data_IF_690740949463
#
_entry.id   IF_690740949463
#
_cell.length_a   1.000
_cell.length_b   1.000
_cell.length_c   1.000
_cell.angle_alpha   90.00
_cell.angle_beta   90.00
_cell.angle_gamma   90.00
#
_symmetry.space_group_name_H-M   'P 1'
#
loop_
_entity.id
_entity.type
_entity.pdbx_description
1 polymer ?
#
# COMPACT_ATOMS: atom_id res chain seq x y z
N UNK A 1 75.29 -38.67 36.66
CA UNK A 1 74.18 -37.38 37.13
C UNK A 1 74.29 -36.30 36.13
N UNK A 2 75.64 -36.25 36.04
CA UNK A 2 76.32 -35.01 35.15
C UNK A 2 75.32 -34.81 33.71
N UNK A 3 75.96 -36.25 33.15
CA UNK A 3 75.15 -36.64 32.02
C UNK A 3 73.67 -36.68 31.54
N UNK A 4 73.01 -36.71 32.57
CA UNK A 4 71.50 -36.65 32.67
C UNK A 4 70.85 -35.17 33.14
N UNK A 5 71.79 -34.77 33.68
CA UNK A 5 71.78 -33.09 33.72
C UNK A 5 71.41 -32.02 32.42
N UNK A 6 72.00 -32.97 31.74
CA UNK A 6 72.85 -31.99 30.30
C UNK A 6 71.46 -32.81 28.98
N UNK A 7 71.41 -34.29 29.42
CA UNK A 7 70.10 -34.62 28.39
C UNK A 7 68.84 -33.80 28.64
N UNK A 8 68.70 -33.32 29.95
CA UNK A 8 67.31 -33.05 30.27
C UNK A 8 67.38 -31.77 30.09
N UNK A 9 68.53 -30.72 29.71
CA UNK A 9 68.64 -29.22 29.42
C UNK A 9 68.41 -29.42 28.13
N UNK A 10 68.89 -30.58 26.98
CA UNK A 10 68.62 -30.63 26.04
C UNK A 10 67.27 -30.91 25.01
N UNK A 11 66.52 -31.80 26.05
CA UNK A 11 65.14 -31.72 25.76
C UNK A 11 64.25 -30.64 26.00
N UNK A 12 64.66 -29.93 27.50
CA UNK A 12 63.74 -28.91 27.55
C UNK A 12 64.33 -27.30 26.78
N UNK A 13 65.11 -26.94 25.97
CA UNK A 13 65.46 -26.42 24.66
C UNK A 13 64.52 -26.85 23.71
N UNK A 14 65.06 -28.20 23.57
CA UNK A 14 63.93 -28.29 22.04
C UNK A 14 62.45 -28.61 22.45
N UNK A 15 62.22 -28.93 23.84
CA UNK A 15 60.94 -28.54 23.86
C UNK A 15 59.95 -27.35 23.74
N UNK A 16 60.99 -25.98 24.35
CA UNK A 16 60.73 -24.44 24.17
C UNK A 16 60.77 -24.33 22.45
N UNK A 17 61.97 -24.74 21.88
CA UNK A 17 62.01 -24.65 20.12
C UNK A 17 60.94 -25.11 19.55
N UNK A 18 59.90 -26.17 19.94
CA UNK A 18 58.63 -26.75 19.15
C UNK A 18 57.40 -25.83 19.90
N UNK A 19 57.57 -25.47 21.42
CA UNK A 19 56.35 -24.32 21.61
C UNK A 19 56.83 -23.27 20.89
N UNK A 20 57.61 -22.80 21.25
CA UNK A 20 57.95 -21.07 19.99
C UNK A 20 57.28 -21.53 18.12
N UNK A 21 57.79 -22.81 17.89
CA UNK A 21 57.58 -23.24 16.67
C UNK A 21 55.70 -23.17 16.62
N UNK A 22 55.06 -23.59 17.36
CA UNK A 22 54.00 -24.13 17.56
C UNK A 22 53.44 -22.62 17.49
N UNK A 23 53.21 -21.64 18.60
CA UNK A 23 53.27 -20.28 18.39
C UNK A 23 53.48 -19.45 17.58
N UNK A 24 54.57 -19.61 16.65
CA UNK A 24 54.67 -19.05 15.00
C UNK A 24 53.52 -19.29 14.20
N UNK A 25 53.12 -20.60 14.34
CA UNK A 25 51.77 -21.43 13.06
C UNK A 25 50.74 -20.69 13.61
N UNK A 26 50.76 -20.85 14.88
CA UNK A 26 49.05 -20.27 15.61
C UNK A 26 48.89 -18.85 14.94
N UNK A 27 49.95 -18.17 14.83
CA UNK A 27 50.17 -17.12 14.61
C UNK A 27 49.81 -16.57 13.30
N UNK A 28 50.53 -17.62 12.46
CA UNK A 28 50.61 -17.24 11.00
C UNK A 28 48.95 -17.47 10.46
N UNK A 29 48.25 -18.78 10.87
CA UNK A 29 46.73 -18.91 10.62
C UNK A 29 45.75 -18.10 11.15
N UNK A 30 46.34 -17.36 12.53
CA UNK A 30 45.57 -15.94 12.91
C UNK A 30 45.79 -14.92 11.87
N UNK A 31 46.81 -14.42 11.68
CA UNK A 31 46.92 -13.75 10.43
C UNK A 31 46.40 -13.93 9.29
N UNK A 32 46.67 -15.44 8.33
CA UNK A 32 45.47 -15.81 7.36
C UNK A 32 43.81 -15.63 7.60
N UNK A 33 43.69 -16.30 8.56
CA UNK A 33 42.02 -16.25 8.81
C UNK A 33 41.51 -14.55 9.32
N UNK A 34 42.16 -13.22 9.43
CA UNK A 34 42.14 -12.32 9.42
C UNK A 34 41.67 -12.00 8.97
N UNK A 35 43.12 -11.37 7.56
CA UNK A 35 43.03 -11.08 6.13
C UNK A 35 41.86 -11.97 5.49
N UNK A 36 41.69 -13.49 5.87
CA UNK A 36 40.30 -13.83 4.76
C UNK A 36 39.28 -13.36 5.54
N UNK A 37 39.01 -13.30 6.71
CA UNK A 37 37.54 -12.33 7.07
C UNK A 37 37.50 -10.90 6.74
N UNK A 38 38.83 -10.25 6.48
CA UNK A 38 38.88 -8.54 6.07
C UNK A 38 38.49 -8.85 4.55
N UNK A 39 38.67 -9.62 3.76
CA UNK A 39 38.48 -9.93 2.44
C UNK A 39 36.49 -10.02 2.23
N UNK A 40 36.42 -11.07 2.73
CA UNK A 40 34.70 -11.41 3.01
C UNK A 40 34.12 -10.37 3.93
N UNK A 41 34.63 -9.14 4.59
CA UNK A 41 33.71 -8.23 4.95
C UNK A 41 33.95 -7.19 4.47
N UNK A 42 34.80 -6.95 3.61
CA UNK A 42 35.10 -5.88 2.21
C UNK A 42 33.75 -6.55 0.80
N UNK A 43 33.56 -7.98 0.63
CA UNK A 43 33.10 -8.30 -0.19
C UNK A 43 31.52 -8.22 0.16
N UNK A 44 31.20 -8.43 1.00
CA UNK A 44 29.82 -9.05 1.58
C UNK A 44 29.24 -7.45 2.58
N UNK A 45 30.36 -6.82 2.97
CA UNK A 45 29.88 -5.77 3.67
C UNK A 45 28.99 -4.28 3.04
N UNK A 46 29.74 -4.28 1.46
CA UNK A 46 29.43 -3.52 1.00
C UNK A 46 27.90 -3.75 0.06
N UNK A 47 27.23 -5.00 -0.30
CA UNK A 47 26.16 -5.13 -0.82
C UNK A 47 25.09 -4.66 0.47
N UNK A 48 25.43 -5.32 1.32
CA UNK A 48 24.66 -5.57 2.58
C UNK A 48 24.26 -3.63 3.12
N UNK A 49 25.11 -3.33 3.42
CA UNK A 49 25.02 -2.15 3.63
C UNK A 49 24.75 -0.79 2.24
N UNK A 50 24.68 -1.89 1.19
CA UNK A 50 23.81 -1.04 0.18
C UNK A 50 22.25 -1.30 0.27
N UNK A 51 21.73 -2.79 0.55
CA UNK A 51 20.99 -3.14 1.02
C UNK A 51 20.43 -2.53 1.82
N UNK A 52 20.88 -2.20 2.97
CA UNK A 52 20.44 -1.51 4.14
C UNK A 52 19.99 -0.23 4.22
N UNK A 53 20.44 0.59 3.26
CA UNK A 53 20.45 2.17 2.84
C UNK A 53 19.06 2.09 1.70
N UNK A 54 19.11 1.06 0.89
CA UNK A 54 17.81 1.09 0.23
C UNK A 54 16.44 0.80 1.01
N UNK A 55 16.83 0.31 1.91
CA UNK A 55 15.25 -0.41 2.65
C UNK A 55 15.32 1.42 3.66
N UNK A 56 16.07 1.65 4.22
CA UNK A 56 15.69 2.70 4.69
C UNK A 56 15.05 4.34 3.95
N UNK A 57 15.84 4.01 2.61
CA UNK A 57 15.45 5.48 2.28
C UNK A 57 14.20 4.93 1.77
N UNK A 58 13.73 3.96 1.22
CA UNK A 58 12.10 3.12 0.88
C UNK A 58 11.23 3.15 2.20
N UNK A 59 11.71 3.29 3.47
CA UNK A 59 10.59 3.51 4.67
C UNK A 59 10.53 4.68 4.98
N UNK A 60 12.01 5.92 4.51
CA UNK A 60 11.53 7.50 4.33
C UNK A 60 10.65 8.11 3.36
N UNK A 61 10.98 7.18 2.18
CA UNK A 61 10.16 8.06 1.07
C UNK A 61 8.65 7.46 1.44
N UNK A 62 8.28 6.35 1.72
CA UNK A 62 7.02 5.68 2.35
C UNK A 62 6.25 6.60 3.35
N UNK A 63 6.91 7.13 4.34
CA UNK A 63 6.68 7.84 5.38
C UNK A 63 6.48 9.48 4.62
N UNK A 64 7.59 9.85 3.87
CA UNK A 64 6.79 11.05 3.69
C UNK A 64 5.74 11.53 2.73
N UNK A 65 5.59 10.40 1.99
CA UNK A 65 4.40 9.91 1.12
C UNK A 65 2.72 10.04 1.73
N UNK A 66 3.17 9.07 2.87
CA UNK A 66 2.21 9.29 3.64
C UNK A 66 1.79 10.68 5.04
N UNK A 67 2.80 11.39 5.30
CA UNK A 67 2.64 13.03 6.04
C UNK A 67 2.32 13.43 4.82
N UNK A 68 2.43 13.69 3.57
CA UNK A 68 1.74 14.15 2.61
C UNK A 68 0.55 14.12 2.12
N UNK A 69 -0.25 12.33 2.31
CA UNK A 69 -1.35 12.41 2.24
C UNK A 69 -2.12 12.56 3.42
N UNK A 70 -1.57 12.45 4.86
CA UNK A 70 -2.27 13.08 5.71
C UNK A 70 -2.48 14.72 6.28
N UNK A 71 -1.25 15.40 6.29
CA UNK A 71 -1.33 16.62 5.68
C UNK A 71 -2.44 17.20 4.96
N UNK A 72 -2.42 16.61 3.50
CA UNK A 72 -3.32 17.25 2.17
C UNK A 72 -5.11 16.74 2.34
N UNK A 73 -4.98 15.46 3.24
CA UNK A 73 -6.52 14.84 3.52
C UNK A 73 -7.53 15.41 4.34
N UNK A 74 -8.18 15.94 4.47
CA UNK A 74 -9.21 16.15 5.91
C UNK A 74 -9.83 14.78 6.24
N UNK A 75 -8.96 14.30 7.53
CA UNK A 75 -9.62 12.92 7.29
C UNK A 75 -11.24 12.36 7.84
N UNK A 76 -11.65 13.33 8.62
CA UNK A 76 -12.89 12.96 8.92
C UNK A 76 -14.04 13.19 7.76
N UNK A 77 -13.50 14.17 6.95
CA UNK A 77 -14.53 13.73 5.11
C UNK A 77 -14.26 12.71 4.62
N UNK A 78 -12.65 12.33 4.90
CA UNK A 78 -12.31 11.18 3.89
C UNK A 78 -12.93 9.95 4.13
N UNK A 79 -13.59 9.60 5.86
CA UNK A 79 -14.15 8.50 6.15
C UNK A 79 -15.44 8.43 5.62
N UNK A 80 -15.98 9.67 5.57
CA UNK A 80 -17.90 9.95 5.14
C UNK A 80 -17.61 9.49 3.65
N UNK A 81 -16.45 10.15 2.46
CA UNK A 81 -16.47 9.85 1.46
C UNK A 81 -16.13 7.93 1.26
N UNK A 82 -15.48 7.68 2.01
CA UNK A 82 -15.39 6.32 1.58
C UNK A 82 -16.62 5.27 1.55
N UNK A 83 -17.36 5.92 2.97
CA UNK A 83 -18.49 4.83 3.31
C UNK A 83 -19.56 5.37 2.35
N UNK A 84 -19.62 7.11 2.14
CA UNK A 84 -21.13 7.01 0.60
C UNK A 84 -20.55 6.58 -0.73
N UNK A 85 -19.30 6.40 -0.67
CA UNK A 85 -19.02 5.76 -2.33
C UNK A 85 -18.95 4.27 -2.00
N UNK A 86 -18.85 3.72 -1.46
CA UNK A 86 -18.91 1.99 -0.95
C UNK A 86 -20.07 2.11 -1.30
N UNK A 87 -21.51 2.54 -0.85
CA UNK A 87 -22.53 2.64 -0.63
C UNK A 87 -23.33 2.56 -2.16
N UNK A 88 -23.03 3.42 -2.83
CA UNK A 88 -23.28 4.15 -4.15
C UNK A 88 -22.46 2.26 -4.79
N UNK A 89 -21.71 2.28 -4.85
CA UNK A 89 -20.10 1.13 -5.44
C UNK A 89 -21.68 -0.66 -5.45
N UNK A 90 -21.55 -0.51 -3.55
CA UNK A 90 -22.55 -1.94 -3.21
C UNK A 90 -23.97 -2.07 -4.05
N UNK A 91 -24.92 -0.54 -4.08
CA UNK A 91 -25.76 -0.46 -4.72
C UNK A 91 -25.82 -1.00 -6.63
N UNK A 92 -24.54 -0.01 -6.94
CA UNK A 92 -23.98 -0.61 -8.62
C UNK A 92 -24.45 -2.38 -8.67
N UNK A 93 -23.10 -2.75 -7.93
CA UNK A 93 -23.09 -4.36 -8.05
C UNK A 93 -24.11 -5.16 -7.44
N UNK A 94 -24.46 -4.85 -6.58
CA UNK A 94 -26.25 -5.57 -6.65
C UNK A 94 -27.44 -5.40 -7.50
N UNK A 95 -27.49 -4.31 -8.08
CA UNK A 95 -28.01 -4.31 -9.53
C UNK A 95 -27.17 -4.61 -11.00
N UNK A 96 -26.16 -4.58 -11.24
CA UNK A 96 -25.72 -5.08 -12.44
C UNK A 96 -24.17 -6.27 -11.83
N UNK A 97 -24.12 -6.40 -11.94
CA UNK A 97 -22.97 -7.55 -11.74
C UNK A 97 -22.00 -7.39 -12.61
N UNK A 98 -20.38 -7.28 -11.91
CA UNK A 98 -19.20 -7.09 -12.64
C UNK A 98 -19.31 -5.44 -12.91
N UNK A 99 -20.14 -4.67 -12.28
CA UNK A 99 -19.77 -2.97 -12.51
C UNK A 99 -18.88 -2.58 -12.40
N UNK A 100 -18.07 -3.09 -11.05
CA UNK A 100 -17.23 -2.44 -11.17
C UNK A 100 -15.81 -2.96 -11.76
N UNK A 101 -15.76 -4.26 -12.13
CA UNK A 101 -14.63 -4.58 -13.13
C UNK A 101 -14.10 -4.19 -14.28
N UNK A 102 -15.76 -3.80 -14.73
CA UNK A 102 -16.00 -2.58 -16.12
C UNK A 102 -15.36 -1.55 -16.05
N UNK A 103 -15.70 -0.91 -15.04
CA UNK A 103 -15.48 0.75 -14.81
C UNK A 103 -14.60 0.93 -13.72
N UNK A 104 -13.67 0.31 -13.59
CA UNK A 104 -12.53 0.65 -12.17
C UNK A 104 -11.66 1.77 -12.98
N UNK A 105 -11.36 1.70 -14.42
CA UNK A 105 -10.81 3.08 -14.78
C UNK A 105 -11.53 4.25 -14.63
N UNK A 106 -12.47 4.21 -15.17
CA UNK A 106 -13.42 5.90 -15.39
C UNK A 106 -13.89 6.32 -13.65
N UNK A 107 -13.66 4.95 -12.47
CA UNK A 107 -14.28 5.00 -11.71
C UNK A 107 -13.18 6.56 -10.48
N UNK A 108 -11.41 5.37 -11.14
CA UNK A 108 -10.54 6.40 -10.90
C UNK A 108 -10.55 7.25 -11.08
N UNK A 109 -10.86 8.16 -12.80
CA UNK A 109 -10.91 9.24 -13.38
C UNK A 109 -11.56 10.54 -12.11
N UNK A 110 -12.68 9.35 -12.13
CA UNK A 110 -13.63 10.15 -11.59
C UNK A 110 -14.09 10.59 -10.26
N UNK A 111 -12.86 9.79 -9.31
CA UNK A 111 -12.26 10.32 -8.36
C UNK A 111 -11.63 11.16 -8.20
N UNK A 112 -10.32 10.96 -9.42
CA UNK A 112 -9.21 12.45 -9.79
C UNK A 112 -9.82 13.82 -10.05
N UNK A 113 -10.77 13.84 -10.70
CA UNK A 113 -11.60 14.86 -10.66
C UNK A 113 -12.17 15.34 -9.56
N UNK A 114 -13.11 14.57 -8.58
CA UNK A 114 -13.50 15.03 -7.50
C UNK A 114 -12.27 15.34 -6.40
N UNK A 115 -10.90 14.82 -6.06
CA UNK A 115 -10.01 15.26 -5.21
C UNK A 115 -9.82 16.43 -6.09
N UNK A 116 -9.83 16.91 -7.58
CA UNK A 116 -9.31 18.05 -8.00
C UNK A 116 -10.52 19.41 -7.82
N UNK A 117 -11.59 18.99 -7.07
CA UNK A 117 -12.58 19.97 -7.04
C UNK A 117 -12.28 20.26 -5.26
N UNK A 118 -12.23 19.21 -4.53
CA UNK A 118 -12.27 19.50 -3.26
C UNK A 118 -10.71 20.43 -3.22
N UNK A 119 -9.97 20.05 -3.74
CA UNK A 119 -8.74 20.91 -4.07
C UNK A 119 -9.02 22.27 -4.04
N UNK A 120 -9.92 22.54 -4.61
CA UNK A 120 -9.92 23.95 -5.53
C UNK A 120 -9.00 24.13 -6.82
N UNK A 121 -8.66 23.14 -7.14
CA UNK A 121 -7.86 23.00 -8.64
C UNK A 121 -8.55 23.56 -10.17
N UNK A 122 -9.80 22.98 -9.32
CA UNK A 122 -11.05 23.36 -10.90
C UNK A 122 -12.23 23.75 -10.08
N UNK A 123 -12.78 25.22 -11.41
CA UNK A 123 -13.51 25.65 -10.84
C UNK A 123 -15.09 24.78 -10.85
N UNK A 124 -16.03 25.33 -9.89
CA UNK A 124 -17.44 24.30 -10.15
C UNK A 124 -18.04 23.95 -11.27
N UNK A 125 -18.44 25.27 -12.33
CA UNK A 125 -18.15 24.91 -13.95
C UNK A 125 -17.73 23.99 -14.44
N UNK A 126 -16.20 23.84 -14.45
CA UNK A 126 -15.50 23.17 -15.31
C UNK A 126 -15.72 21.44 -14.46
N UNK A 127 -15.69 21.47 -12.87
CA UNK A 127 -16.24 20.43 -12.01
C UNK A 127 -17.43 19.83 -12.62
N UNK A 128 -18.48 20.52 -13.15
CA UNK A 128 -19.81 19.71 -13.70
C UNK A 128 -19.92 19.41 -14.92
N UNK A 129 -18.97 19.99 -15.79
CA UNK A 129 -19.15 19.55 -17.06
C UNK A 129 -18.09 18.28 -17.17
N UNK A 130 -16.82 18.35 -16.31
CA UNK A 130 -16.45 17.30 -16.25
C UNK A 130 -17.02 15.92 -16.58
N UNK A 131 -18.04 15.93 -14.73
CA UNK A 131 -18.80 14.64 -14.70
C UNK A 131 -20.08 14.41 -15.89
N UNK A 132 -20.24 15.56 -16.37
CA UNK A 132 -21.25 15.06 -17.45
C UNK A 132 -20.30 14.19 -18.34
N UNK A 133 -19.16 14.87 -18.97
CA UNK A 133 -18.66 13.72 -20.07
C UNK A 133 -18.06 12.93 -19.83
N UNK A 134 -18.07 12.34 -18.35
CA UNK A 134 -17.66 11.03 -17.40
C UNK A 134 -19.04 10.22 -17.87
N UNK A 135 -20.20 10.98 -17.70
CA UNK A 135 -21.24 10.01 -17.77
C UNK A 135 -21.46 9.97 -19.07
N UNK A 136 -21.37 10.84 -20.00
CA UNK A 136 -21.88 10.32 -21.50
C UNK A 136 -20.70 9.98 -22.07
N UNK A 137 -19.01 9.83 -21.96
CA UNK A 137 -18.53 8.63 -21.97
C UNK A 137 -18.89 7.34 -21.58
N UNK A 138 -19.27 7.40 -20.52
CA UNK A 138 -19.31 5.96 -20.11
C UNK A 138 -21.07 5.09 -20.61
N UNK A 139 -22.21 6.16 -21.06
CA UNK A 139 -22.91 5.50 -21.42
C UNK A 139 -23.45 5.38 -22.82
N UNK A 140 -21.96 6.37 -23.83
CA UNK A 140 -22.79 6.45 -25.63
C UNK A 140 -21.09 5.59 -25.83
N UNK A 141 -20.13 5.38 -25.01
CA UNK A 141 -19.11 4.92 -25.75
C UNK A 141 -18.90 3.27 -25.15
N UNK A 142 -19.01 3.56 -23.62
CA UNK A 142 -18.71 1.90 -23.50
C UNK A 142 -20.31 1.49 -23.44
N UNK A 143 -21.29 1.97 -24.26
CA UNK A 143 -22.47 1.39 -24.40
C UNK A 143 -23.12 0.55 -23.34
N UNK A 144 -22.83 1.16 -21.74
CA UNK A 144 -23.46 0.82 -20.54
C UNK A 144 -24.62 1.07 -20.31
N UNK A 145 -25.56 -0.06 -19.28
CA UNK A 145 -26.56 0.34 -18.43
C UNK A 145 -26.45 1.81 -17.66
N UNK A 146 -27.73 2.05 -17.67
CA UNK A 146 -28.22 3.35 -16.92
C UNK A 146 -27.62 3.59 -15.73
N UNK A 147 -27.43 2.40 -15.24
CA UNK A 147 -27.31 2.42 -13.33
C UNK A 147 -25.22 2.04 -13.07
N UNK A 148 -24.98 1.43 -14.33
CA UNK A 148 -23.57 1.37 -14.49
C UNK A 148 -22.63 2.54 -15.16
N UNK A 149 -23.55 3.13 -15.99
CA UNK A 149 -23.40 4.56 -16.56
C UNK A 149 -23.35 5.52 -15.32
N UNK A 150 -24.31 6.01 -14.59
CA UNK A 150 -24.42 6.86 -13.54
C UNK A 150 -23.36 6.50 -12.15
N UNK A 151 -22.56 5.15 -12.27
CA UNK A 151 -22.08 5.09 -11.04
C UNK A 151 -21.05 5.66 -10.51
N UNK A 152 -20.16 6.08 -11.18
CA UNK A 152 -18.61 7.14 -11.32
C UNK A 152 -19.24 8.23 -10.83
N UNK A 153 -20.18 8.54 -11.37
CA UNK A 153 -20.87 10.19 -11.32
C UNK A 153 -21.12 10.29 -10.00
N UNK A 154 -22.00 9.40 -9.33
CA UNK A 154 -22.83 8.95 -8.01
C UNK A 154 -21.83 8.80 -7.04
N UNK A 155 -20.80 8.29 -7.53
CA UNK A 155 -19.96 8.18 -5.99
C UNK A 155 -19.00 9.18 -5.91
N UNK A 156 -18.52 10.16 -6.94
CA UNK A 156 -18.17 11.36 -6.36
C UNK A 156 -19.25 12.29 -6.23
N UNK A 157 -19.55 12.45 -6.71
CA UNK A 157 -21.22 13.64 -5.60
C UNK A 157 -21.41 12.75 -4.33
N UNK A 158 -21.68 12.00 -4.34
CA UNK A 158 -22.00 10.89 -3.28
C UNK A 158 -20.74 11.57 -1.77
N UNK A 159 -19.51 11.50 -2.35
CA UNK A 159 -17.87 11.95 -2.15
C UNK A 159 -17.98 13.11 -1.23
N UNK A 160 -18.28 14.03 -2.68
CA UNK A 160 -17.28 15.23 -2.57
C UNK A 160 -18.37 16.55 -2.41
N UNK A 161 -20.02 16.04 -2.75
CA UNK A 161 -20.74 17.27 -2.53
C UNK A 161 -21.53 17.88 -0.97
N UNK A 162 -22.14 18.35 -1.34
CA UNK A 162 -22.92 19.28 -0.21
C UNK A 162 -23.74 17.96 0.48
N UNK A 163 -23.93 18.01 1.75
CA UNK A 163 -25.21 17.26 2.69
C UNK A 163 -26.14 17.03 1.71
N UNK A 164 -27.11 17.94 1.77
CA UNK A 164 -27.92 17.88 0.42
C UNK A 164 -27.87 17.29 -0.42
N UNK A 165 -27.00 17.46 -1.28
CA UNK A 165 -26.30 16.78 -2.81
C UNK A 165 -26.70 15.03 -2.46
N UNK A 166 -25.25 15.14 -1.50
CA UNK A 166 -25.18 13.91 -1.11
C UNK A 166 -26.24 12.67 -1.00
N UNK A 167 -27.54 13.32 -0.46
CA UNK A 167 -28.05 12.61 0.54
C UNK A 167 -29.50 12.86 -1.50
N UNK A 168 -29.56 13.52 -2.12
CA UNK A 168 -30.10 13.59 -3.03
C UNK A 168 -30.00 12.53 -4.47
N UNK A 169 -27.76 11.99 -4.36
CA UNK A 169 -27.65 11.63 -5.13
C UNK A 169 -27.97 10.14 -4.69
N UNK A 170 -27.54 9.36 -3.43
CA UNK A 170 -28.23 8.34 -2.91
C UNK A 170 -29.80 8.12 -3.04
N UNK A 171 -30.40 8.55 -2.87
CA UNK A 171 -31.68 8.77 -3.05
C UNK A 171 -32.31 8.45 -4.88
N UNK A 172 -31.30 9.34 -5.65
CA UNK A 172 -32.00 9.27 -6.80
C UNK A 172 -31.29 8.20 -7.62
N UNK A 173 -30.10 7.98 -7.34
CA UNK A 173 -29.17 6.65 -7.90
C UNK A 173 -30.09 5.33 -7.21
N UNK A 174 -30.51 5.02 -6.24
CA UNK A 174 -30.70 4.07 -5.52
C UNK A 174 -32.85 4.00 -6.38
N UNK A 175 -33.28 5.18 -6.22
CA UNK A 175 -34.66 4.83 -7.17
C UNK A 175 -34.30 4.41 -8.51
N UNK A 176 -33.29 4.77 -9.02
CA UNK A 176 -32.36 4.60 -10.72
C UNK A 176 -32.53 2.96 -10.67
N UNK A 177 -31.56 2.85 -9.54
CA UNK A 177 -31.35 0.98 -9.66
C UNK A 177 -32.62 0.26 -8.94
N UNK A 178 -33.67 0.13 -8.63
CA UNK A 178 -34.97 -0.37 -8.01
C UNK A 178 -35.29 0.01 -9.77
N UNK A 179 -35.51 0.72 -10.18
CA UNK A 179 -36.07 1.14 -11.57
C UNK A 179 -35.59 0.11 -12.50
N UNK A 180 -34.26 -0.25 -12.91
CA UNK A 180 -33.07 -1.07 -13.77
C UNK A 180 -33.32 -1.94 -13.00
N UNK A 181 -33.93 -2.76 -11.96
CA UNK A 181 -34.16 -4.07 -11.31
C UNK A 181 -35.11 -4.23 -11.93
N UNK A 182 -36.19 -3.69 -11.44
CA UNK A 182 -37.64 -3.90 -12.08
C UNK A 182 -38.03 -4.13 -13.25
N UNK A 183 -37.33 -3.69 -14.21
CA UNK A 183 -37.31 -3.56 -15.56
C UNK A 183 -36.46 -4.58 -16.56
N UNK A 184 -35.30 -5.12 -15.58
CA UNK A 184 -34.70 -6.48 -16.03
C UNK A 184 -35.58 -7.71 -16.11
N UNK A 185 -35.78 -8.74 -16.48
CA UNK A 185 -37.11 -9.40 -16.71
C UNK A 185 -35.99 -10.55 -15.50
N UNK A 186 -36.41 -12.15 -14.74
CA UNK A 186 -35.87 -12.72 -13.80
C UNK A 186 -35.28 -14.06 -15.28
N UNK A 187 -33.89 -13.66 -16.33
CA UNK A 187 -33.54 -14.30 -16.77
C UNK A 187 -32.80 -15.67 -15.87
N UNK A 188 -33.44 -16.58 -16.23
CA UNK A 188 -33.17 -17.86 -15.48
C UNK A 188 -31.50 -17.66 -15.19
N UNK A 189 -30.75 -18.00 -13.65
CA UNK A 189 -29.68 -18.30 -13.18
C UNK A 189 -29.26 -19.82 -14.48
N UNK A 190 -28.09 -19.07 -15.01
CA UNK A 190 -27.38 -20.02 -16.02
C UNK A 190 -26.33 -20.79 -14.71
N UNK A 191 -26.51 -21.40 -14.35
CA UNK A 191 -25.71 -22.25 -13.17
C UNK A 191 -24.66 -22.98 -14.61
N UNK A 192 -23.13 -22.41 -14.74
CA UNK A 192 -22.57 -22.83 -14.87
C UNK A 192 -21.45 -22.05 -15.28
N UNK A 193 -20.27 -21.49 -15.46
CA UNK A 193 -19.27 -21.00 -15.57
C UNK A 193 -18.65 -20.44 -13.82
N UNK A 194 -17.99 -21.02 -13.20
CA UNK A 194 -17.38 -20.37 -12.07
C UNK A 194 -16.00 -20.14 -12.60
N UNK A 195 -16.36 -19.26 -13.69
CA UNK A 195 -14.81 -18.10 -14.09
C UNK A 195 -14.52 -17.64 -12.71
N UNK A 196 -13.45 -17.50 -12.39
CA UNK A 196 -12.53 -17.19 -11.37
C UNK A 196 -11.95 -15.88 -11.60
N UNK A 197 -13.23 -14.77 -11.95
CA UNK A 197 -13.02 -13.57 -12.07
C UNK A 197 -12.16 -12.38 -11.11
N UNK A 198 -10.88 -12.49 -11.21
CA UNK A 198 -10.22 -11.64 -9.89
C UNK A 198 -11.15 -10.54 -9.86
N UNK A 199 -11.85 -10.07 -8.70
CA UNK A 199 -12.52 -8.91 -8.38
C UNK A 199 -11.51 -7.69 -8.34
N UNK A 200 -11.03 -7.42 -9.11
CA UNK A 200 -10.25 -6.02 -9.24
C UNK A 200 -11.00 -4.72 -8.50
N UNK A 201 -10.91 -4.76 -7.34
CA UNK A 201 -10.92 -3.49 -6.54
C UNK A 201 -10.73 -2.27 -6.73
N UNK A 202 -11.88 -1.28 -6.78
CA UNK A 202 -11.52 0.50 -6.82
C UNK A 202 -10.50 0.57 -6.79
N UNK A 203 -9.43 1.02 -7.04
CA UNK A 203 -8.10 1.78 -6.53
C UNK A 203 -8.43 2.71 -5.95
N UNK A 204 -9.07 3.73 -6.42
CA UNK A 204 -9.54 4.88 -5.19
C UNK A 204 -9.97 4.63 -3.79
N UNK A 205 -10.80 3.55 -3.86
CA UNK A 205 -11.16 3.23 -2.75
C UNK A 205 -10.26 2.18 -1.58
N UNK A 206 -9.18 1.86 -2.56
CA UNK A 206 -7.92 0.97 -1.36
C UNK A 206 -6.92 2.25 -1.26
N UNK A 207 -6.60 2.88 -1.95
CA UNK A 207 -5.77 4.26 -1.71
C UNK A 207 -6.71 4.72 -0.23
N UNK A 208 -7.98 5.51 -0.30
CA UNK A 208 -8.67 6.05 0.65
C UNK A 208 -8.40 5.21 1.41
N UNK A 209 -8.69 3.89 1.56
CA UNK A 209 -9.00 2.91 2.51
C UNK A 209 -7.25 2.47 3.37
N UNK A 210 -6.86 2.82 2.44
CA UNK A 210 -5.11 2.70 3.23
C UNK A 210 -4.46 3.94 3.66
N UNK A 211 -4.68 4.99 3.37
CA UNK A 211 -4.51 6.37 3.78
C UNK A 211 -4.89 6.24 5.45
N UNK A 212 -6.89 5.79 5.53
CA UNK A 212 -7.36 5.41 7.04
C UNK A 212 -6.86 4.58 7.89
N UNK A 213 -6.08 3.43 7.62
CA UNK A 213 -5.69 2.61 8.02
C UNK A 213 -4.53 2.77 8.35
N UNK A 214 -3.23 3.52 7.90
CA UNK A 214 -2.13 4.22 8.30
C UNK A 214 -1.95 5.29 9.15
N UNK A 215 -3.00 6.24 9.30
CA UNK A 215 -3.49 7.03 10.16
C UNK A 215 -3.87 6.76 10.94
N UNK A 216 -5.15 5.51 11.27
CA UNK A 216 -5.59 4.93 12.65
C UNK A 216 -4.02 3.75 12.80
N UNK A 217 -3.32 3.55 12.74
CA UNK A 217 -2.06 3.04 12.75
C UNK A 217 -1.02 4.40 13.70
N UNK A 218 -0.43 5.32 12.97
CA UNK A 218 0.01 6.03 13.59
C UNK A 218 -0.85 6.68 14.71
N UNK A 219 -1.76 7.00 14.62
CA UNK A 219 -2.29 7.75 15.97
C UNK A 219 -2.23 6.68 16.97
N UNK A 220 -2.52 4.95 17.04
CA UNK A 220 -2.18 4.31 17.88
C UNK A 220 -0.68 4.20 18.38
N UNK A 221 0.33 4.27 17.60
CA UNK A 221 1.75 4.60 17.61
C UNK A 221 2.34 5.59 18.81
N UNK A 222 1.24 7.03 18.01
CA UNK A 222 1.70 8.06 18.97
C UNK A 222 1.42 8.31 20.48
N UNK A 223 0.13 7.50 20.24
CA UNK A 223 -0.43 7.24 22.07
C UNK A 223 0.13 6.22 22.83
N UNK A 224 0.86 5.16 22.08
CA UNK A 224 1.82 4.78 23.40
C UNK A 224 2.63 5.31 23.41
N UNK A 225 3.83 5.92 22.72
CA UNK A 225 4.59 7.17 23.25
C UNK A 225 4.29 7.64 24.20
N UNK A 226 3.42 8.41 24.22
CA UNK A 226 2.75 9.14 25.34
C UNK A 226 2.43 8.41 26.58
N UNK A 227 1.91 7.30 27.28
CA UNK A 227 2.11 6.52 28.05
C UNK A 227 3.23 5.81 28.72
N UNK A 228 4.66 5.93 27.88
CA UNK A 228 5.46 5.17 28.22
C UNK A 228 6.32 6.68 29.35
N UNK A 229 6.17 8.06 28.61
CA UNK A 229 6.36 9.14 29.24
C UNK A 229 5.98 9.44 30.59
N UNK A 230 4.42 8.49 30.65
CA UNK A 230 3.95 9.03 32.20
C UNK A 230 3.98 7.94 33.08
N UNK A 231 4.75 6.85 32.96
CA UNK A 231 5.35 5.75 33.94
C UNK A 231 7.07 6.10 34.58
#
# INVERSE_FOLDING_TARGET
LVFLVYAWRAVLFELSNWKNGAFAIVRFVGYVLKYAFAVVYQFIGSPITFSVRCMEDLFYTVRACYSWIIHNAPVTDLTTIIVLASIVVAIAEATVPNSINDQHNVLTVSGLIGYAAVRGYISELFFWTLLLGVYAFSKFVKKRDDVSAAMPVAAVLAGVGEPWVRALVIISYTALAIYQYSKTPPEGKKVGEVETRQMRLPTPLLLAAFAIGLRVAAKWVGYRHLTWMTR
#
